data_IF_859645040833
#
_entry.id   IF_859645040833
#
_cell.length_a   1.000
_cell.length_b   1.000
_cell.length_c   1.000
_cell.angle_alpha   90.00
_cell.angle_beta   90.00
_cell.angle_gamma   90.00
#
_symmetry.space_group_name_H-M   'P 1'
#
loop_
_entity.id
_entity.type
_entity.pdbx_description
1 polymer ?
#
# COMPACT_ATOMS: atom_id res chain seq x y z
N UNK A 1 35.57 -1.70 -29.37
CA UNK A 1 35.00 -2.11 -28.80
C UNK A 1 34.30 -2.84 -29.64
N UNK A 2 34.66 -4.20 -28.70
CA UNK A 2 33.99 -5.72 -29.10
C UNK A 2 32.64 -5.81 -29.33
N UNK A 3 31.77 -5.86 -29.96
CA UNK A 3 30.50 -7.06 -30.13
C UNK A 3 30.66 -8.32 -29.19
N UNK A 4 30.24 -7.93 -27.92
CA UNK A 4 29.57 -8.55 -26.84
C UNK A 4 28.67 -9.65 -27.69
N UNK A 5 29.00 -10.73 -28.59
CA UNK A 5 28.20 -11.44 -29.03
C UNK A 5 27.44 -12.07 -27.91
N UNK A 6 26.01 -11.66 -28.00
CA UNK A 6 24.70 -12.30 -26.83
C UNK A 6 24.70 -13.74 -27.33
N UNK A 7 25.65 -14.62 -25.67
CA UNK A 7 25.46 -15.85 -25.85
C UNK A 7 24.00 -16.26 -26.02
N UNK A 8 24.14 -17.51 -27.20
CA UNK A 8 23.03 -18.04 -27.13
C UNK A 8 22.16 -18.77 -26.09
N UNK A 9 22.57 -19.29 -24.64
CA UNK A 9 22.63 -19.21 -23.21
C UNK A 9 22.91 -18.28 -22.33
N UNK A 10 22.00 -16.83 -22.44
CA UNK A 10 21.87 -15.96 -21.59
C UNK A 10 21.47 -16.25 -20.09
N UNK A 11 22.44 -16.29 -18.99
CA UNK A 11 21.33 -16.74 -17.29
C UNK A 11 20.42 -15.74 -17.47
N UNK A 12 21.23 -14.58 -17.77
CA UNK A 12 20.00 -13.29 -18.14
C UNK A 12 18.94 -13.34 -18.36
N UNK A 13 18.23 -14.21 -19.49
CA UNK A 13 17.17 -14.30 -19.82
C UNK A 13 16.38 -15.21 -19.16
N UNK A 14 17.02 -17.01 -18.68
CA UNK A 14 16.66 -17.40 -17.70
C UNK A 14 16.21 -17.01 -16.56
N UNK A 15 16.94 -15.79 -15.81
CA UNK A 15 16.61 -14.83 -14.79
C UNK A 15 15.56 -14.39 -14.84
N UNK A 16 15.30 -13.73 -16.00
CA UNK A 16 14.51 -12.67 -16.37
C UNK A 16 12.49 -13.62 -16.26
N UNK A 17 12.72 -14.61 -16.72
CA UNK A 17 11.90 -15.29 -17.04
C UNK A 17 11.24 -15.95 -15.20
N UNK A 18 12.24 -16.29 -14.18
CA UNK A 18 11.84 -16.19 -13.09
C UNK A 18 11.24 -15.44 -12.17
N UNK A 19 11.77 -14.09 -12.64
CA UNK A 19 11.63 -12.78 -12.15
C UNK A 19 10.24 -12.36 -12.81
N UNK A 20 9.96 -12.64 -13.48
CA UNK A 20 8.64 -12.22 -14.43
C UNK A 20 7.34 -13.38 -14.23
N UNK A 21 7.61 -14.83 -13.42
CA UNK A 21 6.73 -15.06 -13.01
C UNK A 21 6.29 -15.09 -11.45
N UNK A 22 7.49 -14.50 -11.08
CA UNK A 22 7.45 -14.04 -9.36
C UNK A 22 6.50 -12.54 -9.43
N UNK A 23 6.69 -11.56 -10.20
CA UNK A 23 6.16 -10.80 -10.59
C UNK A 23 4.58 -11.21 -10.71
N UNK A 24 4.10 -11.81 -11.85
CA UNK A 24 3.10 -12.11 -12.26
C UNK A 24 2.19 -13.02 -11.43
N UNK A 25 2.69 -13.61 -10.36
CA UNK A 25 1.89 -14.36 -8.91
C UNK A 25 1.63 -13.75 -8.55
N UNK A 26 2.12 -12.14 -8.33
CA UNK A 26 1.81 -11.19 -7.38
C UNK A 26 0.63 -10.28 -7.88
N UNK A 27 1.06 -10.06 -9.29
CA UNK A 27 0.14 -9.01 -9.67
C UNK A 27 -1.66 -10.23 -10.09
N UNK A 28 -1.19 -11.33 -10.24
CA UNK A 28 -2.69 -12.72 -10.34
C UNK A 28 -3.01 -12.50 -9.02
N UNK A 29 -2.14 -12.63 -7.76
CA UNK A 29 -2.71 -12.72 -6.51
C UNK A 29 -3.56 -10.94 -6.09
N UNK A 30 -3.17 -9.84 -6.16
CA UNK A 30 -3.68 -9.00 -6.45
C UNK A 30 -4.90 -8.28 -7.36
N UNK A 31 -5.18 -9.12 -7.98
CA UNK A 31 -5.97 -9.31 -9.40
C UNK A 31 -7.49 -9.73 -8.70
N UNK A 32 -7.51 -10.59 -7.58
CA UNK A 32 -8.52 -11.50 -7.22
C UNK A 32 -9.48 -11.19 -6.16
N UNK A 33 -10.78 -11.29 -5.93
CA UNK A 33 -11.19 -11.12 -5.32
C UNK A 33 -11.32 -12.31 -4.13
N UNK A 34 -11.01 -12.97 -4.42
CA UNK A 34 -11.18 -14.13 -3.74
C UNK A 34 -10.48 -14.74 -2.64
N UNK A 35 -10.48 -14.56 -1.10
CA UNK A 35 -9.81 -14.65 -0.48
C UNK A 35 -8.81 -15.66 0.12
N UNK A 36 -9.48 -16.96 -0.28
CA UNK A 36 -8.84 -18.84 0.21
C UNK A 36 -8.23 -19.27 -1.10
N UNK A 37 -7.64 -18.06 -2.08
CA UNK A 37 -6.64 -18.80 -2.78
C UNK A 37 -5.30 -19.34 -2.21
N UNK A 38 -3.86 -20.43 -2.69
CA UNK A 38 -2.74 -20.12 -2.18
C UNK A 38 -2.84 -20.04 -3.81
N UNK A 39 -0.94 -19.36 -3.85
CA UNK A 39 0.14 -19.50 -4.82
C UNK A 39 1.22 -20.65 -4.72
N UNK A 40 1.77 -21.21 -5.78
CA UNK A 40 2.35 -22.01 -6.01
C UNK A 40 3.54 -21.21 -6.69
N UNK A 41 4.81 -21.24 -6.65
CA UNK A 41 5.94 -21.08 -8.14
C UNK A 41 6.94 -21.68 -8.37
N UNK A 42 6.79 -22.11 -9.54
CA UNK A 42 8.07 -23.30 -9.80
C UNK A 42 7.14 -24.39 -9.77
N UNK A 43 6.37 -25.13 -9.75
CA UNK A 43 6.03 -26.49 -9.19
C UNK A 43 5.26 -27.34 -9.71
N UNK A 44 4.25 -27.61 -10.22
CA UNK A 44 3.47 -28.38 -10.94
C UNK A 44 3.48 -27.31 -12.75
N UNK A 45 3.35 -26.27 -12.51
CA UNK A 45 3.91 -24.83 -13.67
C UNK A 45 4.12 -24.11 -13.26
N UNK A 46 4.63 -22.84 -14.00
CA UNK A 46 5.41 -21.83 -13.50
C UNK A 46 4.37 -20.28 -12.43
N UNK A 47 3.12 -20.90 -12.33
CA UNK A 47 2.24 -20.17 -11.49
C UNK A 47 1.29 -21.40 -11.19
N UNK A 48 1.05 -21.72 -10.29
CA UNK A 48 -0.09 -22.95 -10.06
C UNK A 48 -1.13 -21.71 -8.76
N UNK A 49 -2.27 -21.82 -8.95
CA UNK A 49 -3.46 -21.44 -8.35
C UNK A 49 -3.79 -22.69 -7.35
N UNK A 50 -4.34 -22.44 -6.38
CA UNK A 50 -4.80 -23.36 -5.44
C UNK A 50 -5.92 -23.31 -4.40
N UNK A 51 -6.96 -23.91 -4.59
CA UNK A 51 -7.78 -23.80 -3.71
C UNK A 51 -7.36 -24.47 -2.25
N UNK A 52 -8.22 -24.04 -1.33
CA UNK A 52 -7.86 -24.25 0.13
C UNK A 52 -7.93 -25.97 0.60
N UNK A 53 -8.28 -26.73 -0.45
CA UNK A 53 -8.23 -27.65 -0.58
C UNK A 53 -6.97 -28.53 -1.23
N UNK A 54 -6.01 -28.08 -1.80
CA UNK A 54 -5.00 -28.27 -2.41
C UNK A 54 -5.08 -28.47 -3.16
N UNK A 55 -5.54 -28.45 -4.32
CA UNK A 55 -5.89 -29.42 -5.78
C UNK A 55 -5.57 -27.86 -6.50
N UNK A 56 -4.61 -28.21 -7.68
CA UNK A 56 -4.61 -27.06 -8.81
C UNK A 56 -6.09 -26.61 -9.27
N UNK A 57 -6.19 -25.14 -9.21
CA UNK A 57 -7.62 -24.49 -9.96
C UNK A 57 -7.27 -24.34 -11.10
N UNK A 58 -5.82 -23.87 -11.15
CA UNK A 58 -5.36 -23.21 -12.68
C UNK A 58 -3.76 -23.28 -12.50
N UNK A 59 -4.09 -23.81 -13.74
CA UNK A 59 -2.04 -23.62 -14.25
C UNK A 59 -1.71 -22.46 -14.62
N UNK A 60 -0.91 -21.77 -15.08
CA UNK A 60 -0.51 -20.62 -15.66
C UNK A 60 1.02 -20.67 -16.11
N UNK A 61 1.17 -21.39 -17.65
CA UNK A 61 2.38 -21.26 -18.18
C UNK A 61 2.98 -20.14 -18.56
N UNK A 62 3.96 -19.63 -17.84
CA UNK A 62 4.50 -17.93 -18.74
C UNK A 62 5.41 -18.34 -20.06
N UNK A 63 5.55 -17.68 -20.63
CA UNK A 63 6.46 -17.22 -21.60
C UNK A 63 6.93 -15.43 -22.02
N UNK A 64 8.33 -15.20 -21.46
CA UNK A 64 8.61 -14.32 -21.51
C UNK A 64 9.47 -14.20 -22.76
N UNK A 65 8.86 -13.46 -23.68
CA UNK A 65 9.69 -13.36 -25.37
C UNK A 65 9.86 -11.57 -25.12
N UNK A 66 11.37 -11.23 -25.60
CA UNK A 66 12.17 -9.96 -25.29
C UNK A 66 11.76 -9.74 -26.79
N UNK A 67 11.67 -7.94 -27.50
CA UNK A 67 12.22 -7.17 -28.27
C UNK A 67 13.50 -7.01 -28.26
N UNK A 68 14.33 -7.48 -29.44
CA UNK A 68 15.46 -7.23 -29.44
C UNK A 68 15.59 -6.47 -30.68
N UNK A 69 16.61 -5.33 -30.80
CA UNK A 69 17.02 -3.82 -32.18
C UNK A 69 17.14 -5.14 -32.93
N UNK A 70 16.23 -4.98 -33.86
CA UNK A 70 16.43 -5.66 -35.29
C UNK A 70 15.60 -6.64 -35.39
N UNK A 71 15.24 -7.40 -34.48
CA UNK A 71 14.26 -8.88 -34.38
C UNK A 71 12.54 -8.78 -33.63
N UNK A 72 11.74 -8.55 -34.72
CA UNK A 72 10.00 -8.03 -34.15
C UNK A 72 10.68 -9.88 -33.30
N UNK A 73 9.52 -9.68 -32.11
CA UNK A 73 8.73 -11.07 -31.15
C UNK A 73 7.82 -12.29 -32.60
N UNK A 74 8.19 -13.56 -32.49
CA UNK A 74 7.82 -13.83 -33.14
C UNK A 74 6.18 -13.93 -32.32
N UNK A 75 5.44 -14.21 -33.47
CA UNK A 75 4.18 -14.27 -33.01
C UNK A 75 3.80 -15.75 -32.79
N UNK A 76 2.68 -16.23 -31.94
CA UNK A 76 2.43 -17.81 -31.88
C UNK A 76 1.56 -17.96 -32.07
N UNK A 77 1.79 -19.02 -33.33
CA UNK A 77 1.00 -19.40 -34.26
C UNK A 77 0.54 -21.18 -33.93
N UNK A 78 0.04 -22.11 -34.81
CA UNK A 78 -0.59 -23.24 -34.31
C UNK A 78 1.06 -24.24 -34.00
N UNK A 79 1.88 -24.19 -35.00
CA UNK A 79 3.11 -24.52 -34.78
C UNK A 79 4.37 -24.30 -33.96
N UNK A 80 3.56 -23.47 -33.29
CA UNK A 80 4.92 -22.42 -32.49
C UNK A 80 5.58 -23.49 -31.42
N UNK A 81 6.78 -23.74 -30.72
CA UNK A 81 7.35 -24.56 -30.20
C UNK A 81 6.32 -24.78 -28.55
N UNK A 82 6.30 -23.04 -28.42
CA UNK A 82 5.90 -22.89 -26.80
C UNK A 82 4.47 -23.28 -26.73
N UNK A 83 3.50 -23.86 -27.74
CA UNK A 83 2.36 -24.28 -27.52
C UNK A 83 2.34 -25.55 -27.52
N UNK A 84 3.49 -26.27 -28.33
CA UNK A 84 3.79 -28.11 -28.46
C UNK A 84 4.23 -28.50 -26.67
N UNK A 85 5.30 -27.70 -26.28
CA UNK A 85 5.99 -27.60 -25.54
C UNK A 85 5.09 -27.77 -24.16
N UNK A 86 3.81 -26.85 -23.95
CA UNK A 86 2.81 -26.67 -22.92
C UNK A 86 2.03 -27.49 -23.45
N UNK A 87 1.25 -27.92 -24.47
CA UNK A 87 0.95 -28.85 -24.00
C UNK A 87 1.20 -30.27 -24.08
N UNK A 88 2.32 -30.62 -24.14
CA UNK A 88 3.54 -32.03 -23.37
C UNK A 88 3.05 -31.73 -21.94
N UNK A 89 3.24 -31.14 -21.56
CA UNK A 89 3.75 -30.41 -20.18
C UNK A 89 2.37 -31.23 -19.24
N UNK A 90 1.15 -30.30 -19.81
CA UNK A 90 0.09 -30.34 -19.18
C UNK A 90 -0.70 -31.56 -19.38
N UNK A 91 -0.54 -32.46 -20.55
CA UNK A 91 -0.93 -33.64 -21.24
C UNK A 91 -0.18 -34.93 -20.10
N UNK A 92 1.25 -34.54 -19.79
CA UNK A 92 2.30 -35.54 -18.90
C UNK A 92 1.39 -35.56 -17.61
N UNK A 93 1.03 -33.98 -16.89
CA UNK A 93 0.67 -33.94 -15.31
C UNK A 93 -0.86 -34.76 -15.39
N UNK A 94 -1.94 -34.49 -16.91
CA UNK A 94 -2.97 -35.21 -17.05
C UNK A 94 -3.24 -36.75 -16.62
N UNK A 95 -1.83 -37.36 -17.63
CA UNK A 95 -1.39 -38.51 -17.61
C UNK A 95 -1.01 -39.21 -15.97
N UNK A 96 -1.01 -37.87 -15.23
CA UNK A 96 -0.23 -38.36 -14.41
C UNK A 96 -1.32 -38.80 -12.81
N UNK A 97 -2.37 -37.55 -13.38
CA UNK A 97 -3.55 -37.67 -12.51
C UNK A 97 -4.27 -36.91 -12.65
N UNK A 98 -4.03 -35.83 -12.60
CA UNK A 98 -4.32 -34.21 -12.70
C UNK A 98 -5.94 -34.45 -13.72
N UNK A 99 -7.06 -33.50 -13.00
CA UNK A 99 -8.38 -33.33 -13.44
C UNK A 99 -8.52 -32.40 -14.15
N UNK A 100 -8.28 -32.86 -15.90
CA UNK A 100 -8.50 -31.12 -16.17
C UNK A 100 -10.19 -30.79 -16.36
N UNK A 101 -10.91 -31.20 -15.67
CA UNK A 101 -12.07 -31.11 -15.85
C UNK A 101 -12.22 -29.98 -14.53
N UNK A 102 -11.56 -30.04 -13.51
CA UNK A 102 -11.73 -29.23 -12.63
C UNK A 102 -10.76 -28.44 -12.77
N UNK A 103 -9.59 -28.16 -13.29
CA UNK A 103 -8.26 -27.09 -13.56
C UNK A 103 -8.38 -26.40 -15.31
N UNK A 104 -8.32 -25.13 -14.63
CA UNK A 104 -8.18 -24.01 -16.14
C UNK A 104 -6.67 -24.83 -16.88
N UNK A 105 -6.42 -24.22 -17.68
CA UNK A 105 -4.49 -24.31 -18.14
C UNK A 105 -5.03 -22.91 -19.20
N UNK A 106 -3.96 -22.39 -18.67
CA UNK A 106 -3.53 -20.74 -19.07
C UNK A 106 -1.97 -20.50 -19.54
N UNK A 107 -2.19 -20.31 -20.84
CA UNK A 107 -1.02 -20.38 -21.95
C UNK A 107 -0.67 -18.81 -21.66
N UNK A 108 0.07 -17.98 -21.43
CA UNK A 108 0.49 -16.78 -21.47
C UNK A 108 1.66 -16.39 -22.10
N UNK A 109 1.86 -15.38 -23.00
CA UNK A 109 2.80 -15.46 -23.64
C UNK A 109 3.23 -13.75 -24.04
N UNK A 110 4.00 -13.09 -23.71
CA UNK A 110 4.42 -11.48 -24.46
C UNK A 110 4.48 -11.78 -26.04
N UNK A 111 4.31 -12.67 -26.85
CA UNK A 111 4.31 -13.02 -28.08
C UNK A 111 3.20 -12.50 -28.83
N UNK A 112 3.09 -11.87 -29.53
CA UNK A 112 1.56 -11.52 -30.40
C UNK A 112 0.94 -12.72 -31.16
N UNK A 113 -0.50 -12.41 -31.28
CA UNK A 113 -1.09 -13.52 -31.88
C UNK A 113 -0.51 -13.55 -33.31
N UNK A 114 -0.96 -14.51 -33.68
CA UNK A 114 -0.40 -14.49 -35.71
C UNK A 114 -1.75 -14.39 -36.22
N UNK A 115 -1.39 -13.70 -37.80
CA UNK A 115 -2.71 -12.82 -38.14
C UNK A 115 -3.94 -13.79 -38.70
N UNK A 116 -3.02 -15.25 -38.53
CA UNK A 116 -4.80 -16.21 -38.60
C UNK A 116 -5.79 -16.41 -37.70
N UNK A 117 -6.97 -15.60 -38.23
CA UNK A 117 -8.13 -15.13 -37.53
C UNK A 117 -8.63 -17.16 -37.19
N UNK A 118 -8.56 -18.28 -37.71
CA UNK A 118 -8.53 -19.59 -37.65
C UNK A 118 -7.68 -20.36 -36.46
N UNK A 119 -6.85 -19.49 -36.42
CA UNK A 119 -5.90 -20.24 -35.50
C UNK A 119 -6.02 -20.68 -34.23
N UNK A 120 -5.36 -21.66 -33.29
CA UNK A 120 -5.88 -22.15 -31.83
C UNK A 120 -5.64 -20.93 -31.12
N UNK A 121 -5.07 -19.73 -30.98
CA UNK A 121 -4.71 -18.62 -30.41
C UNK A 121 -5.75 -17.94 -30.41
N UNK A 122 -6.55 -17.79 -31.79
CA UNK A 122 -8.04 -17.20 -31.40
C UNK A 122 -8.59 -17.89 -31.19
N UNK A 123 -9.31 -18.82 -31.77
CA UNK A 123 -10.34 -19.83 -31.12
C UNK A 123 -10.15 -20.52 -29.12
N UNK A 124 -9.09 -20.04 -28.58
CA UNK A 124 -8.47 -20.09 -27.53
C UNK A 124 -8.73 -18.54 -26.72
N UNK A 125 -9.00 -17.97 -27.18
CA UNK A 125 -8.56 -16.03 -26.59
C UNK A 125 -9.62 -16.40 -25.34
N UNK A 126 -9.43 -15.27 -24.47
CA UNK A 126 -10.05 -15.25 -23.02
C UNK A 126 -11.13 -14.61 -23.36
N UNK A 127 -12.07 -15.81 -22.19
CA UNK A 127 -13.04 -15.26 -22.24
C UNK A 127 -13.93 -13.87 -21.88
N UNK A 128 -14.66 -13.31 -22.44
CA UNK A 128 -15.21 -12.03 -22.59
C UNK A 128 -14.33 -11.04 -23.50
N UNK A 129 -13.74 -11.25 -24.02
CA UNK A 129 -13.08 -10.57 -24.56
C UNK A 129 -13.49 -9.87 -26.22
N UNK A 130 -13.25 -9.50 -26.78
CA UNK A 130 -13.71 -8.92 -28.55
C UNK A 130 -13.57 -10.30 -29.49
N UNK A 131 -12.87 -11.49 -29.22
CA UNK A 131 -13.18 -12.13 -29.82
C UNK A 131 -14.14 -13.60 -29.58
N UNK A 132 -14.81 -14.09 -30.91
CA UNK A 132 -15.66 -15.20 -30.16
C UNK A 132 -14.68 -16.95 -30.21
N UNK A 133 -14.47 -16.98 -28.64
CA UNK A 133 -13.56 -18.11 -28.53
C UNK A 133 -14.58 -19.61 -28.82
N UNK A 134 -14.32 -20.45 -29.88
CA UNK A 134 -14.78 -21.62 -29.94
C UNK A 134 -13.53 -22.69 -29.78
N UNK A 135 -13.52 -23.60 -28.86
CA UNK A 135 -12.61 -24.63 -28.10
C UNK A 135 -13.05 -25.92 -29.13
N UNK A 136 -13.95 -26.44 -29.92
CA UNK A 136 -14.56 -27.42 -30.76
C UNK A 136 -13.78 -26.95 -31.88
N UNK A 137 -13.58 -25.78 -32.51
CA UNK A 137 -12.73 -25.38 -33.54
C UNK A 137 -11.58 -25.60 -33.34
N UNK A 138 -10.81 -25.09 -32.23
CA UNK A 138 -9.34 -25.67 -31.11
C UNK A 138 -8.79 -26.97 -31.36
N UNK A 139 -9.81 -27.56 -30.75
CA UNK A 139 -9.70 -29.43 -30.33
C UNK A 139 -9.30 -29.69 -31.68
N UNK A 140 -10.46 -30.04 -33.07
CA UNK A 140 -10.25 -30.37 -34.24
C UNK A 140 -8.75 -29.98 -34.93
N UNK A 141 -8.32 -28.66 -34.93
CA UNK A 141 -7.30 -27.89 -35.81
C UNK A 141 -5.97 -28.75 -35.06
N UNK A 142 -6.10 -28.87 -33.16
CA UNK A 142 -4.95 -29.35 -32.66
C UNK A 142 -4.83 -30.35 -33.33
N UNK A 143 -5.96 -31.47 -32.93
CA UNK A 143 -6.02 -33.12 -33.22
C UNK A 143 -5.42 -33.31 -34.65
N UNK A 144 -6.36 -32.24 -35.77
CA UNK A 144 -5.42 -32.77 -36.99
C UNK A 144 -3.87 -32.19 -36.94
N UNK A 145 -3.34 -31.07 -36.34
CA UNK A 145 -2.04 -31.01 -36.92
C UNK A 145 -0.88 -31.55 -36.02
N UNK A 146 -1.78 -32.33 -34.71
CA UNK A 146 -0.93 -32.99 -34.01
C UNK A 146 -0.75 -34.57 -34.94
N UNK A 147 -1.95 -35.07 -35.80
CA UNK A 147 -1.36 -36.14 -36.56
C UNK A 147 -0.42 -35.96 -37.44
N UNK A 148 -0.62 -34.86 -38.40
CA UNK A 148 0.26 -34.22 -39.06
C UNK A 148 1.79 -33.91 -38.30
N UNK A 149 1.99 -33.38 -37.55
CA UNK A 149 3.06 -33.00 -36.80
C UNK A 149 4.02 -34.58 -36.36
N UNK A 150 3.08 -35.61 -36.01
CA UNK A 150 3.55 -37.26 -35.31
C UNK A 150 4.19 -37.95 -36.46
N UNK A 151 3.39 -37.91 -37.85
CA UNK A 151 3.29 -38.48 -38.79
C UNK A 151 4.95 -37.81 -39.66
N UNK A 152 5.03 -36.51 -39.95
CA UNK A 152 5.97 -36.12 -40.08
C UNK A 152 7.32 -35.99 -39.93
N UNK A 153 8.05 -36.63 -40.83
CA UNK A 153 9.13 -37.61 -41.10
C UNK A 153 10.80 -36.49 -41.31
N UNK A 154 10.09 -35.19 -41.85
CA UNK A 154 11.12 -34.45 -41.57
C UNK A 154 11.61 -33.54 -40.36
N UNK A 155 10.84 -33.65 -39.12
CA UNK A 155 10.33 -33.39 -38.00
C UNK A 155 11.21 -34.24 -37.13
N UNK A 156 12.35 -33.88 -36.75
CA UNK A 156 12.72 -34.60 -35.80
C UNK A 156 11.81 -35.46 -34.44
N UNK A 157 11.93 -36.82 -34.05
CA UNK A 157 11.46 -37.60 -33.01
C UNK A 157 12.01 -36.89 -31.50
N UNK A 158 12.79 -36.61 -31.39
CA UNK A 158 13.42 -35.54 -30.32
C UNK A 158 13.12 -34.23 -30.10
N UNK A 159 12.23 -33.75 -31.12
CA UNK A 159 11.91 -32.09 -31.10
C UNK A 159 10.48 -31.94 -30.79
N UNK A 160 10.75 -30.88 -29.92
CA UNK A 160 9.56 -30.15 -29.22
C UNK A 160 8.43 -30.06 -29.98
N UNK A 161 7.96 -30.13 -31.12
CA UNK A 161 6.73 -29.97 -31.61
C UNK A 161 6.06 -31.94 -32.11
N UNK A 162 7.00 -32.75 -31.92
CA UNK A 162 6.55 -34.22 -32.49
C UNK A 162 6.38 -34.56 -30.72
N UNK A 163 7.11 -34.45 -30.01
CA UNK A 163 6.87 -34.83 -28.55
C UNK A 163 5.58 -34.01 -27.62
N UNK A 164 5.50 -33.07 -28.27
CA UNK A 164 4.12 -32.24 -28.23
C UNK A 164 3.24 -32.92 -28.88
N UNK A 165 2.73 -33.26 -29.86
CA UNK A 165 2.19 -33.80 -30.66
C UNK A 165 1.25 -35.17 -30.00
N UNK A 166 2.83 -36.01 -30.21
CA UNK A 166 2.79 -37.56 -29.76
C UNK A 166 1.37 -37.49 -28.15
N UNK A 167 2.60 -36.70 -27.02
CA UNK A 167 1.67 -36.25 -25.26
C UNK A 167 0.11 -36.41 -25.98
N UNK A 168 0.15 -35.00 -26.75
CA UNK A 168 -1.08 -34.53 -26.36
C UNK A 168 -2.49 -35.70 -27.15
N UNK A 169 -2.01 -36.48 -28.24
CA UNK A 169 -2.73 -37.56 -28.83
C UNK A 169 -2.71 -38.95 -28.17
N UNK A 170 -1.69 -39.21 -27.03
CA UNK A 170 -1.64 -40.18 -26.29
C UNK A 170 -2.83 -40.06 -25.03
N UNK A 171 -3.42 -38.74 -25.12
CA UNK A 171 -4.03 -38.72 -23.91
C UNK A 171 -5.84 -39.16 -24.43
N UNK A 172 -6.58 -40.06 -23.84
CA UNK A 172 -8.26 -40.24 -24.35
C UNK A 172 -8.78 -39.13 -24.87
N UNK A 173 -9.70 -39.23 -25.84
CA UNK A 173 -10.64 -38.07 -26.54
C UNK A 173 -11.37 -37.03 -25.67
N UNK A 174 -12.48 -38.10 -24.74
CA UNK A 174 -12.95 -37.27 -23.18
C UNK A 174 -11.58 -36.37 -23.23
N UNK A 175 -10.39 -36.52 -22.38
CA UNK A 175 -9.74 -35.56 -21.40
C UNK A 175 -8.94 -34.88 -22.21
N UNK A 176 -8.82 -35.03 -23.79
CA UNK A 176 -8.67 -33.87 -24.65
C UNK A 176 -9.57 -32.85 -24.88
N UNK A 177 -10.66 -33.45 -25.07
CA UNK A 177 -11.87 -32.47 -25.19
C UNK A 177 -11.75 -31.75 -23.89
N UNK A 178 -11.54 -31.54 -22.56
CA UNK A 178 -11.40 -31.39 -21.08
C UNK A 178 -10.64 -30.51 -20.97
N UNK A 179 -9.53 -30.65 -21.75
CA UNK A 179 -8.00 -29.61 -21.46
C UNK A 179 -8.44 -28.25 -22.50
N UNK A 180 -8.97 -28.78 -23.71
CA UNK A 180 -8.94 -27.81 -24.33
C UNK A 180 -9.90 -26.75 -24.22
N UNK A 181 -10.91 -27.25 -23.79
CA UNK A 181 -12.37 -26.81 -22.87
C UNK A 181 -11.71 -25.69 -22.26
N UNK A 182 -11.03 -26.26 -21.26
CA UNK A 182 -10.76 -25.44 -20.21
C UNK A 182 -8.96 -24.32 -20.50
N UNK A 183 -8.60 -24.51 -21.73
CA UNK A 183 -7.21 -23.73 -21.76
C UNK A 183 -7.59 -22.52 -22.86
N UNK A 184 -7.00 -21.51 -22.03
CA UNK A 184 -7.07 -19.77 -22.33
C UNK A 184 -5.19 -19.44 -22.99
N UNK A 185 -5.29 -19.16 -24.02
CA UNK A 185 -4.09 -18.45 -24.81
C UNK A 185 -4.80 -16.92 -24.74
N UNK A 186 -3.29 -16.36 -23.45
CA UNK A 186 -3.05 -14.73 -23.51
C UNK A 186 -1.98 -14.43 -23.91
N UNK A 187 -2.16 -13.90 -25.42
CA UNK A 187 -1.20 -13.37 -25.83
C UNK A 187 -1.24 -11.76 -25.84
N UNK A 188 0.32 -11.16 -26.44
CA UNK A 188 0.66 -9.85 -25.79
C UNK A 188 0.42 -9.42 -24.53
N UNK A 189 0.50 -10.22 -23.76
CA UNK A 189 0.86 -10.01 -22.26
C UNK A 189 1.49 -8.63 -22.19
N UNK A 190 1.53 -8.30 -20.63
CA UNK A 190 2.76 -7.22 -20.32
C UNK A 190 4.27 -7.55 -20.21
N UNK A 191 4.87 -6.91 -20.60
CA UNK A 191 6.38 -6.83 -20.27
C UNK A 191 6.73 -6.89 -19.07
N UNK A 192 7.62 -7.64 -18.28
CA UNK A 192 8.11 -7.44 -16.98
C UNK A 192 7.97 -5.61 -16.62
N UNK A 193 8.45 -4.97 -17.40
CA UNK A 193 8.21 -3.26 -16.85
C UNK A 193 7.01 -2.77 -16.60
N UNK A 194 6.00 -3.14 -17.38
CA UNK A 194 4.76 -2.48 -17.83
C UNK A 194 4.01 -3.51 -16.42
N UNK A 195 4.02 -4.59 -16.22
CA UNK A 195 3.38 -5.47 -15.07
C UNK A 195 3.85 -4.58 -13.70
N UNK A 196 5.36 -4.41 -13.66
CA UNK A 196 5.14 -3.54 -12.17
C UNK A 196 4.35 -2.33 -11.90
N UNK A 197 3.69 -1.59 -13.12
CA UNK A 197 3.15 -0.69 -13.39
C UNK A 197 1.72 -1.28 -12.70
N UNK A 198 1.31 -2.14 -13.08
CA UNK A 198 -0.14 -2.78 -12.90
C UNK A 198 -0.24 -3.16 -11.41
N UNK A 199 0.70 -3.61 -11.12
CA UNK A 199 1.17 -3.93 -9.51
C UNK A 199 0.88 -2.37 -8.77
N UNK A 200 1.60 -1.58 -9.17
CA UNK A 200 1.70 -0.22 -8.20
C UNK A 200 -0.02 0.04 -8.23
N UNK A 201 -0.80 0.38 -9.45
CA UNK A 201 -1.97 0.72 -9.80
C UNK A 201 -2.80 0.28 -8.80
N UNK A 202 -2.63 -1.19 -8.69
CA UNK A 202 -3.46 -2.32 -7.83
C UNK A 202 -3.19 -1.51 -6.40
N UNK A 203 -2.03 -1.72 -6.03
CA UNK A 203 -1.77 -1.13 -4.63
C UNK A 203 -2.04 -0.02 -3.95
N UNK A 204 -2.47 0.76 -4.88
CA UNK A 204 -2.42 2.61 -4.76
C UNK A 204 -4.18 2.07 -4.23
N UNK A 205 -5.36 1.23 -4.95
CA UNK A 205 -6.28 1.06 -4.41
C UNK A 205 -6.76 0.49 -2.77
N UNK A 206 -5.08 -0.04 -2.34
CA UNK A 206 -5.22 -1.03 -1.24
C UNK A 206 -4.87 -0.69 0.08
N UNK A 207 -4.41 0.79 -0.29
CA UNK A 207 -4.28 1.79 1.01
C UNK A 207 -3.19 2.41 1.45
N UNK A 208 -2.19 3.14 0.35
CA UNK A 208 -0.85 4.26 0.08
C UNK A 208 -1.86 5.61 -0.21
N UNK A 209 -1.53 6.16 0.72
CA UNK A 209 -1.94 8.00 0.22
C UNK A 209 -0.71 8.62 -0.38
N UNK A 210 -1.03 9.28 -1.49
CA UNK A 210 0.59 9.16 -2.90
C UNK A 210 2.02 9.60 -1.75
N UNK A 211 1.76 10.36 -0.73
CA UNK A 211 2.90 10.74 0.22
C UNK A 211 3.54 9.42 0.41
N UNK A 212 3.01 8.29 0.59
CA UNK A 212 3.71 6.91 1.41
C UNK A 212 3.91 5.99 0.15
N UNK A 213 2.82 5.97 -0.85
CA UNK A 213 2.85 5.08 -2.01
C UNK A 213 4.06 4.42 -2.26
N UNK A 214 4.96 5.37 -3.02
CA UNK A 214 6.63 4.41 -3.43
C UNK A 214 6.88 3.74 -2.20
N UNK A 215 7.16 3.77 -1.10
CA UNK A 215 7.40 3.13 -0.23
C UNK A 215 6.88 1.94 0.32
N UNK A 216 5.30 1.53 0.34
CA UNK A 216 4.27 0.85 0.81
C UNK A 216 4.21 -0.09 -0.84
N UNK A 217 4.74 0.02 -1.86
CA UNK A 217 4.85 -0.56 -3.11
C UNK A 217 6.02 -1.28 -3.36
N UNK A 218 7.42 -0.30 -2.65
CA UNK A 218 8.35 -1.37 -2.48
C UNK A 218 8.23 -2.39 -1.05
N UNK A 219 7.91 -2.07 -0.26
CA UNK A 219 7.74 -3.16 1.24
C UNK A 219 6.61 -4.02 0.66
N UNK A 220 5.88 -4.08 -0.26
CA UNK A 220 5.43 -5.08 0.06
C UNK A 220 5.85 -6.16 -1.20
N UNK A 221 6.20 -5.54 -2.66
CA UNK A 221 7.26 -6.22 -3.39
C UNK A 221 8.34 -7.04 -2.76
N UNK A 222 9.02 -6.21 -1.73
CA UNK A 222 10.28 -6.69 -1.28
C UNK A 222 9.76 -8.05 -0.35
N UNK A 223 8.62 -7.97 0.58
CA UNK A 223 8.37 -8.84 1.11
C UNK A 223 7.99 -9.98 0.74
N UNK A 224 7.43 -9.95 -0.79
CA UNK A 224 6.68 -10.63 -1.71
C UNK A 224 7.97 -11.64 -2.22
N UNK A 225 8.89 -10.93 -2.72
CA UNK A 225 10.05 -11.81 -3.38
C UNK A 225 10.86 -12.89 -1.95
N UNK A 226 10.75 -12.18 -0.91
CA UNK A 226 11.29 -13.13 0.43
C UNK A 226 10.24 -14.12 0.55
N UNK A 227 9.05 -14.14 0.79
CA UNK A 227 7.77 -15.53 0.41
C UNK A 227 8.07 -16.62 -0.72
N UNK A 228 7.99 -15.57 -2.08
CA UNK A 228 8.71 -16.46 -3.21
C UNK A 228 10.21 -17.70 -2.71
N UNK A 229 11.18 -16.88 -2.62
CA UNK A 229 12.67 -17.51 -1.81
C UNK A 229 12.10 -18.40 -0.82
N UNK A 230 11.23 -18.27 0.15
CA UNK A 230 10.74 -19.31 1.37
C UNK A 230 10.04 -20.71 0.64
N UNK A 231 9.48 -20.50 0.01
CA UNK A 231 8.37 -21.12 -1.06
C UNK A 231 9.25 -22.03 -1.71
N UNK A 232 10.49 -21.59 -2.87
CA UNK A 232 11.20 -22.50 -3.33
C UNK A 232 12.23 -22.91 -2.95
N UNK A 233 12.67 -23.01 -1.84
CA UNK A 233 13.30 -23.33 -0.29
C UNK A 233 12.68 -24.69 0.33
N UNK A 234 11.60 -24.39 0.41
CA UNK A 234 10.49 -25.24 1.11
C UNK A 234 10.15 -26.18 -0.37
N UNK A 235 10.57 -26.17 -1.51
CA UNK A 235 10.30 -27.17 -2.62
C UNK A 235 8.71 -27.14 -3.38
N UNK A 236 8.47 -25.87 -2.94
CA UNK A 236 6.61 -25.72 -3.14
C UNK A 236 6.11 -26.05 -1.92
N UNK A 237 6.45 -26.99 -0.89
CA UNK A 237 5.71 -27.83 -0.06
C UNK A 237 4.97 -26.89 0.93
N UNK A 238 5.10 -25.71 1.00
CA UNK A 238 4.05 -24.55 1.40
C UNK A 238 3.76 -23.26 0.43
N UNK A 239 2.42 -23.81 -0.03
CA UNK A 239 2.34 -22.08 -0.91
C UNK A 239 2.20 -21.28 -0.70
N UNK A 240 2.10 -19.76 -1.01
CA UNK A 240 2.01 -18.25 -0.26
C UNK A 240 0.77 -18.29 -0.16
N UNK A 241 -0.50 -18.01 0.95
CA UNK A 241 -1.68 -17.98 1.11
C UNK A 241 -1.80 -16.63 0.71
N UNK A 242 -3.26 -16.09 0.26
CA UNK A 242 -3.56 -14.42 -0.12
C UNK A 242 -3.73 -14.18 1.26
N UNK A 243 -4.10 -14.99 2.52
CA UNK A 243 -4.38 -14.06 3.59
C UNK A 243 -3.10 -13.50 4.01
N UNK A 244 -1.83 -14.07 3.74
CA UNK A 244 -0.26 -13.27 3.67
C UNK A 244 -0.35 -11.90 3.41
N UNK A 245 -0.31 -12.11 1.66
CA UNK A 245 -0.42 -10.86 1.26
C UNK A 245 -1.23 -9.77 1.65
N UNK A 246 -2.59 -9.85 2.32
CA UNK A 246 -3.58 -9.17 2.82
C UNK A 246 -3.01 -9.19 4.19
N UNK A 247 -2.41 -9.42 4.98
CA UNK A 247 -1.69 -9.36 6.14
C UNK A 247 -1.02 -8.24 6.03
N UNK A 248 0.18 -8.37 5.55
CA UNK A 248 1.43 -7.28 5.09
C UNK A 248 0.67 -6.48 4.69
N UNK A 249 -0.36 -6.14 3.17
CA UNK A 249 -0.69 -4.66 2.86
C UNK A 249 -1.56 -4.45 4.44
N UNK A 250 -1.96 -4.83 5.11
CA UNK A 250 -2.62 -4.18 6.02
C UNK A 250 -1.62 -3.95 7.00
N UNK A 251 -0.68 -4.68 7.46
CA UNK A 251 0.51 -4.42 8.55
C UNK A 251 1.42 -3.17 7.68
N UNK A 252 1.66 -2.67 6.62
CA UNK A 252 2.59 -1.54 5.71
C UNK A 252 1.48 -0.14 5.34
N UNK A 253 0.36 -0.36 5.32
CA UNK A 253 -0.86 0.31 5.08
C UNK A 253 -0.92 0.82 7.04
N UNK A 254 -0.64 0.20 7.95
CA UNK A 254 -1.07 1.17 9.17
C UNK A 254 0.56 1.24 9.66
N UNK A 255 0.90 0.87 9.38
CA UNK A 255 2.89 0.97 9.91
C UNK A 255 3.18 2.50 9.21
N UNK A 256 2.83 2.79 8.10
CA UNK A 256 3.12 4.15 7.04
C UNK A 256 1.95 4.82 7.28
N UNK A 257 0.96 4.51 7.35
CA UNK A 257 -0.50 5.92 7.36
C UNK A 257 -0.11 6.05 9.22
N UNK A 258 0.30 5.12 9.90
CA UNK A 258 0.26 5.85 11.50
C UNK A 258 1.27 6.64 12.03
N UNK A 259 1.96 7.04 10.44
CA UNK A 259 3.03 8.34 10.76
C UNK A 259 1.93 9.57 11.18
N UNK A 260 2.09 10.07 12.55
CA UNK A 260 0.95 10.79 12.99
C UNK A 260 1.12 11.82 11.89
N UNK A 261 -0.04 13.30 12.66
CA UNK A 261 -0.39 14.47 11.63
C UNK A 261 1.40 15.10 10.75
N UNK A 262 1.46 15.06 9.79
CA UNK A 262 2.26 15.68 9.21
C UNK A 262 2.97 17.02 9.98
N UNK A 263 4.01 17.14 10.14
CA UNK A 263 5.00 18.42 10.34
C UNK A 263 5.25 19.59 9.31
N UNK A 264 4.55 20.79 9.22
CA UNK A 264 4.90 21.74 8.37
C UNK A 264 6.19 22.83 9.22
N UNK A 265 6.90 23.28 8.08
CA UNK A 265 7.68 24.29 8.23
C UNK A 265 6.73 25.42 8.61
N UNK A 266 7.32 25.99 9.72
CA UNK A 266 6.67 27.41 10.76
C UNK A 266 7.88 27.70 10.83
N UNK A 267 8.02 29.52 10.82
CA UNK A 267 9.08 30.34 11.07
C UNK A 267 9.48 29.87 12.92
N UNK A 268 10.51 29.95 12.62
CA UNK A 268 11.21 29.42 14.44
C UNK A 268 11.23 30.86 14.75
N UNK A 269 11.24 32.57 14.53
CA UNK A 269 11.16 33.50 15.14
C UNK A 269 9.88 34.41 14.39
N UNK A 270 9.25 34.82 14.68
CA UNK A 270 8.18 35.61 15.24
C UNK A 270 8.60 36.79 14.33
N UNK A 271 8.08 37.60 13.39
CA UNK A 271 8.39 38.72 12.85
C UNK A 271 7.51 39.93 13.90
N UNK A 272 7.45 41.30 13.61
CA UNK A 272 7.16 42.01 14.27
C UNK A 272 5.86 42.63 14.04
N UNK A 273 4.97 42.10 12.94
CA UNK A 273 3.39 42.06 12.70
C UNK A 273 3.29 41.01 13.50
N UNK A 274 3.51 39.80 12.98
CA UNK A 274 3.13 38.73 13.75
C UNK A 274 3.07 38.51 15.75
N UNK A 275 3.91 39.70 15.74
CA UNK A 275 4.28 39.78 17.39
C UNK A 275 2.99 40.74 17.75
N UNK A 276 3.07 41.74 17.21
CA UNK A 276 1.86 42.74 17.33
C UNK A 276 0.47 42.28 17.51
N UNK A 277 0.01 41.10 16.34
CA UNK A 277 -1.20 40.25 16.37
C UNK A 277 -1.57 39.52 17.37
N UNK A 278 -0.19 38.90 17.61
CA UNK A 278 -0.52 37.88 19.06
C UNK A 278 -0.73 38.71 20.44
N UNK A 279 0.06 39.95 20.47
CA UNK A 279 0.06 40.96 22.16
C UNK A 279 -1.56 41.27 22.03
N UNK A 280 -2.14 41.42 21.14
CA UNK A 280 -3.76 41.58 21.14
C UNK A 280 -4.40 40.42 21.66
N UNK A 281 -4.01 39.49 21.51
CA UNK A 281 -4.99 38.05 22.27
C UNK A 281 -4.66 37.49 23.49
N UNK A 282 -6.26 37.28 23.77
CA UNK A 282 -6.55 37.19 24.98
C UNK A 282 -5.62 36.15 26.08
N UNK A 283 -4.37 35.54 25.53
CA UNK A 283 -3.78 34.20 26.01
C UNK A 283 -2.79 35.33 26.68
N UNK A 284 -2.30 36.21 25.84
CA UNK A 284 -1.22 37.14 26.37
C UNK A 284 -1.45 37.61 27.56
N UNK A 285 -2.94 39.00 27.45
CA UNK A 285 -3.02 38.96 28.29
C UNK A 285 -3.32 38.17 29.95
N UNK A 286 -3.83 37.47 29.56
CA UNK A 286 -3.78 36.17 30.95
C UNK A 286 -2.38 35.95 31.30
N UNK A 287 -1.53 35.69 30.53
CA UNK A 287 -0.10 35.17 31.02
C UNK A 287 0.89 36.69 31.85
N UNK A 288 0.32 37.96 31.68
CA UNK A 288 0.40 39.31 32.08
C UNK A 288 0.21 39.48 33.18
N UNK A 289 -0.81 38.92 33.35
CA UNK A 289 -2.21 38.84 34.72
C UNK A 289 -1.54 38.10 36.08
N UNK A 290 -0.17 37.04 35.16
CA UNK A 290 -0.07 36.67 36.49
C UNK A 290 1.12 36.95 37.06
N UNK A 291 1.95 37.79 36.42
CA UNK A 291 2.82 38.96 36.41
C UNK A 291 3.93 38.40 35.04
N UNK A 292 3.51 37.83 34.67
CA UNK A 292 5.39 37.56 33.36
C UNK A 292 5.40 39.47 32.22
N UNK A 293 6.33 39.25 32.21
CA UNK A 293 6.85 40.56 31.09
C UNK A 293 6.61 40.84 29.74
N UNK A 294 5.82 41.35 29.11
CA UNK A 294 5.85 41.30 28.08
C UNK A 294 6.79 41.02 26.89
N UNK A 295 8.29 41.51 27.19
CA UNK A 295 9.29 41.05 26.31
C UNK A 295 10.16 40.56 27.32
N UNK A 296 9.10 39.53 27.80
CA UNK A 296 10.63 38.23 28.58
C UNK A 296 9.93 36.63 27.67
N UNK A 297 11.42 36.05 28.17
CA UNK A 297 11.58 34.70 27.35
C UNK A 297 10.14 33.76 27.12
N UNK A 298 9.52 33.50 28.54
CA UNK A 298 8.45 32.91 28.14
C UNK A 298 7.10 33.55 27.78
N UNK A 299 6.89 35.11 27.65
CA UNK A 299 5.54 35.52 26.65
C UNK A 299 6.58 35.00 24.86
N UNK A 300 7.74 35.52 24.79
CA UNK A 300 8.23 35.31 23.17
C UNK A 300 7.81 33.83 23.20
N UNK A 301 8.45 32.41 24.05
CA UNK A 301 7.66 31.30 23.74
C UNK A 301 6.51 31.01 23.70
N UNK A 302 5.83 31.79 24.55
CA UNK A 302 4.05 31.37 24.54
C UNK A 302 3.95 31.68 23.13
N UNK A 303 4.32 32.65 22.53
CA UNK A 303 3.87 33.56 21.18
C UNK A 303 4.41 32.52 19.68
N UNK A 304 5.41 31.91 19.98
CA UNK A 304 6.31 30.97 18.96
C UNK A 304 4.96 30.01 18.90
N UNK A 305 4.99 29.17 20.50
CA UNK A 305 4.26 27.76 20.55
C UNK A 305 2.88 28.17 20.33
N UNK A 306 2.25 29.16 20.57
CA UNK A 306 0.51 29.44 20.07
C UNK A 306 0.75 29.59 18.66
N UNK A 307 1.74 29.96 17.41
CA UNK A 307 1.56 30.28 16.44
C UNK A 307 2.37 29.20 15.38
N UNK A 308 2.97 28.41 16.36
CA UNK A 308 3.14 26.69 15.60
C UNK A 308 2.20 25.78 15.63
N UNK A 309 1.45 25.82 16.98
CA UNK A 309 -0.20 24.90 17.33
C UNK A 309 -1.11 25.44 16.43
N UNK A 310 -1.38 27.01 16.06
CA UNK A 310 -2.61 27.48 15.62
C UNK A 310 -2.48 27.16 14.23
N UNK A 311 -1.27 27.32 13.36
CA UNK A 311 -0.64 27.45 12.15
C UNK A 311 -1.16 25.80 11.45
N UNK A 312 -0.26 24.98 12.19
CA UNK A 312 -0.24 23.34 12.16
C UNK A 312 -1.65 22.67 12.28
N UNK A 313 -2.45 23.40 12.87
CA UNK A 313 -4.51 22.90 13.24
C UNK A 313 -5.35 23.20 11.82
N UNK A 314 -4.57 24.46 11.88
CA UNK A 314 -5.32 25.10 10.51
C UNK A 314 -5.29 24.69 9.23
N UNK A 315 -3.45 23.88 9.12
CA UNK A 315 -3.29 22.92 7.67
C UNK A 315 -3.81 21.90 7.73
N UNK A 316 -4.25 21.08 8.97
CA UNK A 316 -4.61 19.92 9.25
C UNK A 316 -6.22 19.71 9.02
N UNK A 317 -6.52 21.19 9.57
CA UNK A 317 -8.20 20.65 9.02
C UNK A 317 -8.62 21.12 7.36
N UNK A 318 -7.58 22.32 7.12
CA UNK A 318 -7.90 22.39 5.11
C UNK A 318 -7.17 21.12 4.52
N UNK A 319 -6.74 20.50 5.02
CA UNK A 319 -6.23 19.22 4.73
C UNK A 319 -6.48 17.75 4.74
N UNK A 320 -8.13 18.02 5.55
CA UNK A 320 -8.72 17.04 6.08
C UNK A 320 -8.41 16.07 6.91
N UNK A 321 -7.14 16.25 7.56
CA UNK A 321 -6.20 15.65 8.26
C UNK A 321 -6.64 15.04 9.89
N UNK A 322 -7.47 16.60 10.34
CA UNK A 322 -8.28 16.31 11.54
C UNK A 322 -9.16 16.85 11.43
N UNK A 323 -10.37 16.66 11.69
CA UNK A 323 -11.79 17.31 12.14
C UNK A 323 -11.98 17.73 13.76
N UNK A 324 -13.17 18.18 13.60
CA UNK A 324 -14.03 18.78 14.86
C UNK A 324 -14.14 17.81 15.87
N UNK A 325 -14.14 16.53 15.71
CA UNK A 325 -14.21 15.13 17.09
C UNK A 325 -12.50 15.20 17.38
N UNK A 326 -11.38 15.11 16.35
CA UNK A 326 -10.50 15.15 17.07
C UNK A 326 -9.91 16.09 17.98
N UNK A 327 -10.40 17.11 17.38
CA UNK A 327 -9.67 18.39 18.25
C UNK A 327 -10.68 18.66 19.62
N UNK A 328 -11.95 18.13 19.73
CA UNK A 328 -12.37 18.46 20.52
C UNK A 328 -12.00 17.37 21.82
N UNK A 329 -11.82 15.79 21.31
CA UNK A 329 -11.05 15.49 22.41
C UNK A 329 -9.90 15.47 22.99
N UNK A 330 -9.15 15.89 22.12
CA UNK A 330 -8.18 16.38 22.15
C UNK A 330 -7.81 17.78 23.24
N UNK A 331 -8.48 18.64 23.12
CA UNK A 331 -8.68 19.32 24.01
C UNK A 331 -9.75 19.40 24.94
N UNK A 332 -10.53 18.65 25.15
CA UNK A 332 -10.78 17.78 26.51
C UNK A 332 -9.67 17.17 27.45
N UNK A 333 -8.93 15.74 27.06
CA UNK A 333 -7.62 16.09 27.74
C UNK A 333 -6.92 17.06 28.18
N UNK A 334 -6.52 17.90 27.14
CA UNK A 334 -5.67 18.63 28.00
C UNK A 334 -6.44 19.90 29.06
N UNK A 335 -7.78 20.10 29.03
CA UNK A 335 -8.71 20.77 29.43
C UNK A 335 -8.64 19.51 30.82
N UNK A 336 -8.47 18.63 31.05
CA UNK A 336 -8.74 17.60 31.58
C UNK A 336 -7.20 17.79 33.05
N UNK A 337 -5.88 17.88 32.30
CA UNK A 337 -5.32 17.90 32.61
C UNK A 337 -4.55 19.56 33.40
N UNK A 338 -4.98 20.26 32.77
CA UNK A 338 -4.86 21.75 33.64
C UNK A 338 -5.72 21.99 34.23
N UNK A 339 -6.89 21.14 35.00
CA UNK A 339 -8.05 20.72 36.22
C UNK A 339 -7.45 20.07 36.87
N UNK A 340 -6.61 19.29 36.71
CA UNK A 340 -5.02 18.72 38.10
C UNK A 340 -4.51 19.86 38.54
N UNK A 341 -4.17 20.62 37.91
CA UNK A 341 -3.12 21.56 38.03
C UNK A 341 -4.07 22.62 38.50
N UNK A 342 -4.85 23.45 38.05
CA UNK A 342 -5.44 24.24 38.72
C UNK A 342 -6.50 23.96 40.24
N UNK A 343 -7.05 23.02 39.91
CA UNK A 343 -7.96 22.85 41.45
C UNK A 343 -6.70 22.81 42.42
N UNK A 344 -5.36 21.82 42.20
CA UNK A 344 -4.19 22.12 43.69
C UNK A 344 -3.85 23.43 43.89
N UNK A 345 -3.75 24.20 43.07
CA UNK A 345 -4.25 26.05 43.07
C UNK A 345 -5.22 26.51 43.79
N UNK A 346 -6.35 26.19 43.81
CA UNK A 346 -7.41 26.44 43.73
C UNK A 346 -8.18 26.30 45.58
N UNK A 347 -7.40 25.58 46.22
CA UNK A 347 -7.23 25.37 47.62
C UNK A 347 -6.55 26.39 47.94
N UNK A 348 -5.52 26.74 48.02
CA UNK A 348 -4.71 27.52 47.96
C UNK A 348 -5.15 29.13 48.19
N UNK A 349 -6.15 29.53 47.51
CA UNK A 349 -6.21 31.01 47.47
C UNK A 349 -6.85 31.71 48.93
N UNK A 350 -7.67 30.93 49.42
CA UNK A 350 -8.10 31.69 51.00
C UNK A 350 -6.78 32.20 51.66
N UNK A 351 -5.37 31.29 51.51
CA UNK A 351 -4.18 31.72 52.02
C UNK A 351 -3.77 33.30 51.10
N UNK A 352 -3.97 33.25 49.96
CA UNK A 352 -3.43 34.40 49.17
C UNK A 352 -4.02 35.78 49.61
N UNK A 353 -5.55 35.25 49.84
CA UNK A 353 -6.21 36.76 50.21
C UNK A 353 -6.42 37.38 51.38
N UNK A 354 -5.33 36.18 52.39
CA UNK A 354 -4.51 36.16 53.90
C UNK A 354 -3.80 37.41 53.45
N UNK A 355 -2.83 37.32 52.63
CA UNK A 355 -1.42 37.42 52.43
C UNK A 355 -1.42 39.27 52.65
N UNK A 356 -0.30 39.79 52.87
CA UNK A 356 0.02 41.10 52.84
C UNK A 356 -0.26 41.71 51.42
N UNK A 357 0.15 41.02 50.45
CA UNK A 357 -0.03 41.36 48.96
C UNK A 357 -0.68 40.80 48.36
N UNK A 358 -1.77 40.26 48.53
CA UNK A 358 -3.13 39.22 47.84
C UNK A 358 -3.04 39.27 46.49
N UNK A 359 -2.66 40.48 45.51
CA UNK A 359 -2.89 40.00 44.02
C UNK A 359 -1.21 38.97 43.94
N UNK A 360 -0.33 40.07 44.35
CA UNK A 360 1.44 39.33 44.33
C UNK A 360 0.82 37.88 44.51
N UNK A 361 -0.12 37.19 45.48
CA UNK A 361 0.00 36.11 45.81
C UNK A 361 -0.63 34.94 44.85
N UNK A 362 -1.51 35.79 44.19
CA UNK A 362 -2.71 35.22 43.44
C UNK A 362 -1.67 35.29 41.66
N UNK A 363 -0.76 36.11 41.74
CA UNK A 363 0.28 35.89 40.69
C UNK A 363 1.30 35.10 40.42
N UNK A 364 1.65 34.60 41.98
CA UNK A 364 3.17 33.42 41.91
C UNK A 364 1.63 32.45 41.92
N UNK A 365 0.51 32.30 42.10
CA UNK A 365 0.18 30.53 42.20
C UNK A 365 -0.18 30.95 40.61
N UNK A 366 -0.69 31.61 40.33
CA UNK A 366 -1.11 31.54 38.55
C UNK A 366 0.25 31.43 37.61
N UNK A 367 1.29 31.62 38.13
CA UNK A 367 2.74 31.48 37.64
C UNK A 367 3.18 29.62 37.47
N UNK A 368 2.47 29.23 38.84
CA UNK A 368 2.55 27.85 38.67
C UNK A 368 1.66 26.50 38.22
N UNK A 369 0.20 27.47 38.17
CA UNK A 369 -0.66 26.71 37.67
C UNK A 369 0.36 26.65 35.91
N UNK A 370 0.50 28.02 35.58
CA UNK A 370 0.86 28.12 33.87
C UNK A 370 2.26 27.30 33.65
N UNK A 371 3.62 27.24 34.64
CA UNK A 371 4.47 26.47 34.42
C UNK A 371 4.00 25.04 34.62
N UNK A 372 3.39 24.53 35.82
CA UNK A 372 3.16 22.96 36.17
C UNK A 372 2.36 22.07 34.65
N UNK A 373 1.25 23.50 34.34
CA UNK A 373 0.98 22.27 33.00
C UNK A 373 1.61 22.73 32.18
N UNK A 374 2.58 23.73 31.76
CA UNK A 374 3.02 23.33 30.38
C UNK A 374 3.93 23.02 30.08
N UNK A 375 4.56 22.59 31.98
CA UNK A 375 5.91 21.32 32.09
C UNK A 375 5.19 19.38 31.60
N UNK A 376 3.92 19.96 31.66
CA UNK A 376 3.51 18.44 31.17
C UNK A 376 4.07 17.67 30.41
N UNK A 377 4.17 16.17 30.15
CA UNK A 377 3.98 15.35 29.27
C UNK A 377 3.77 15.64 28.06
N UNK A 378 4.05 16.04 26.54
CA UNK A 378 3.62 16.58 25.19
C UNK A 378 1.87 15.32 25.09
N UNK A 379 0.68 16.29 25.65
CA UNK A 379 -0.54 14.85 24.71
C UNK A 379 -0.07 15.39 23.28
N UNK A 380 -0.65 14.32 22.59
CA UNK A 380 -0.42 14.01 21.00
C UNK A 380 -1.54 14.17 20.73
N UNK A 381 -1.73 14.78 19.13
CA UNK A 381 -3.16 14.85 18.40
C UNK A 381 -2.67 14.36 17.30
N UNK A 382 -3.80 12.11 17.37
CA UNK A 382 -3.45 11.89 15.95
C UNK A 382 -2.11 11.14 15.71
N UNK A 383 -1.03 10.90 16.94
CA UNK A 383 0.39 10.61 16.55
C UNK A 383 1.41 11.69 16.66
N UNK A 384 0.25 12.93 16.33
CA UNK A 384 1.53 14.24 16.30
C UNK A 384 2.29 14.41 17.42
N UNK A 385 3.38 14.58 18.24
CA UNK A 385 3.74 14.67 19.47
C UNK A 385 5.31 15.68 19.60
N UNK A 386 4.58 17.36 19.44
CA UNK A 386 5.62 18.09 19.62
C UNK A 386 5.45 18.97 20.68
N UNK A 387 6.22 19.36 21.37
CA UNK A 387 5.98 20.53 22.75
C UNK A 387 5.13 21.24 21.92
N UNK A 388 5.37 22.15 21.19
CA UNK A 388 4.62 23.48 20.64
C UNK A 388 3.27 22.91 20.34
N UNK A 389 2.73 21.78 20.19
CA UNK A 389 1.59 21.34 19.75
C UNK A 389 0.75 21.68 20.53
N UNK A 390 1.53 20.84 22.30
CA UNK A 390 0.39 21.13 23.55
C UNK A 390 0.52 22.19 24.26
N UNK A 391 1.95 22.63 24.09
CA UNK A 391 1.97 24.32 24.93
C UNK A 391 0.21 25.28 24.30
N UNK A 392 1.22 25.50 22.82
CA UNK A 392 0.09 26.04 22.04
C UNK A 392 -1.29 25.79 22.31
N UNK A 393 -1.62 25.10 22.35
CA UNK A 393 -2.85 24.45 21.98
C UNK A 393 -3.19 24.84 23.51
N UNK A 394 -2.74 24.83 24.76
CA UNK A 394 -3.27 24.88 25.94
C UNK A 394 -3.36 26.90 25.89
N UNK A 395 -2.39 27.52 25.23
CA UNK A 395 -2.72 29.12 24.99
C UNK A 395 -3.91 29.17 23.64
N UNK A 396 -3.95 28.38 22.75
CA UNK A 396 -5.53 28.69 22.18
C UNK A 396 -6.80 28.66 22.98
N UNK A 397 -6.62 27.64 23.88
CA UNK A 397 -7.69 27.44 24.99
C UNK A 397 -7.87 28.26 26.10
N UNK A 398 -6.82 28.83 26.15
CA UNK A 398 -6.81 30.29 26.99
C UNK A 398 -6.63 31.62 26.89
N UNK A 399 -7.04 31.45 25.05
CA UNK A 399 -6.96 32.61 24.19
C UNK A 399 -9.18 32.93 23.69
N UNK A 400 -9.44 34.27 22.95
CA UNK A 400 -10.56 34.22 22.51
C UNK A 400 -11.60 34.71 23.21
N UNK A 401 -12.59 35.25 23.16
CA UNK A 401 -13.83 35.91 23.68
C UNK A 401 -14.51 35.26 24.94
N UNK A 402 -14.12 33.59 25.04
CA UNK A 402 -14.54 32.39 25.73
C UNK A 402 -13.77 31.56 25.80
N UNK A 403 -12.46 32.09 27.20
CA UNK A 403 -11.67 31.37 27.40
C UNK A 403 -11.79 29.93 27.59
N UNK A 404 -11.43 28.28 27.70
CA UNK A 404 -11.88 27.37 28.14
C UNK A 404 -11.19 27.14 29.32
N UNK A 405 -9.83 28.00 29.64
CA UNK A 405 -9.42 27.91 30.59
C UNK A 405 -8.44 29.05 31.14
N UNK A 406 -8.19 29.66 32.29
CA UNK A 406 -7.03 30.14 32.18
C UNK A 406 -5.90 29.95 33.69
N UNK A 407 -5.04 31.32 33.64
CA UNK A 407 -3.62 31.01 35.00
C UNK A 407 -4.43 31.44 35.89
N UNK A 408 -4.76 32.54 35.91
CA UNK A 408 -5.07 33.60 37.54
C UNK A 408 -6.37 32.72 38.20
N UNK A 409 -6.49 32.44 39.15
CA UNK A 409 -7.14 32.03 40.16
C UNK A 409 -8.83 32.66 40.00
N UNK A 410 -8.49 33.98 39.96
CA UNK A 410 -9.90 34.41 39.51
C UNK A 410 -10.18 34.84 38.07
N UNK A 411 -9.37 33.93 37.17
CA UNK A 411 -9.54 34.08 35.40
C UNK A 411 -10.69 34.31 34.60
N UNK A 412 -12.04 33.53 35.23
CA UNK A 412 -13.23 33.64 34.60
C UNK A 412 -13.82 34.89 34.95
N UNK A 413 -13.72 35.95 35.70
CA UNK A 413 -14.03 37.39 36.32
C UNK A 413 -13.14 38.16 35.19
N UNK A 414 -12.21 37.98 35.26
CA UNK A 414 -10.95 38.76 34.21
C UNK A 414 -11.29 38.46 33.06
N UNK A 415 -11.24 37.68 32.36
CA UNK A 415 -11.57 37.63 31.20
C UNK A 415 -12.77 36.73 31.05
N UNK A 416 -13.75 36.23 31.05
CA UNK A 416 -14.91 36.09 31.16
C UNK A 416 -15.91 37.06 30.58
N UNK A 417 -16.65 36.47 30.03
CA UNK A 417 -18.18 37.57 29.90
C UNK A 417 -18.73 38.17 31.03
N UNK A 418 -18.97 39.40 31.56
CA UNK A 418 -19.52 40.30 32.05
C UNK A 418 -18.51 41.26 32.66
N UNK A 419 -17.15 42.31 31.92
CA UNK A 419 -16.84 43.13 32.41
C UNK A 419 -17.06 44.54 31.78
N UNK A 420 -17.25 45.86 32.18
CA UNK A 420 -17.73 46.50 32.01
C UNK A 420 -16.28 47.20 31.81
N UNK A 421 -16.01 47.74 30.17
CA UNK A 421 -14.26 48.34 30.06
C UNK A 421 -14.44 49.82 31.45
N UNK A 422 -13.52 49.08 31.96
CA UNK A 422 -12.51 50.27 32.95
C UNK A 422 -11.66 50.91 32.22
#
# INVERSE_FOLDING_TARGET
MSDLSYSKFSAGDSMLGYIYQCEYALYHLLDRDRLTVQISIETVDDVVVQGAQGSPEELLQLKLHRQTPGRAVRSITDRHEDLWKTLRVWSSHIKGGLDPSETSFILMTTSPRGGDVESVAHSLAPKGGDLKRDPTKALNRLETLAAEISNDADLSDAGALKKGAEAFLLLPAEKRIRLVNNMTIMSSSPAIIDLRKKIDQRLRASGGTDEVHPQFVEGIVGWWYGACIQHLEGKGGRPIPFEALERKIAELSQALNLSGLPRYDTDEVLDETQVATLRERTFVQQILAVGHHVDGEMMASAMLDFYKADAHRKRWIEDFRVDLADLNRFESDLRGAWSVHFGTAETECDDCARNSEPEKAYQKLGQRVLKDTLGTAPVGLKGFNASFLTRGSYHILASGDRPAIGWHPHWKGRFGVGKPLS
#
